data_IF_545059578377
#
_entry.id   IF_545059578377
#
_cell.length_a   1.000
_cell.length_b   1.000
_cell.length_c   1.000
_cell.angle_alpha   90.00
_cell.angle_beta   90.00
_cell.angle_gamma   90.00
#
_symmetry.space_group_name_H-M   'P 1'
#
loop_
_entity.id
_entity.type
_entity.pdbx_description
1 polymer ?
#
# COMPACT_ATOMS: atom_id res chain seq x y z
N UNK A 1 -10.61 -0.60 -5.93
CA UNK A 1 -10.46 0.80 -5.61
C UNK A 1 -8.68 0.75 -5.37
N UNK A 2 -8.03 2.26 -5.41
CA UNK A 2 -6.80 2.47 -5.47
C UNK A 2 -6.48 1.95 -3.96
N UNK A 3 -7.69 2.33 -3.13
CA UNK A 3 -7.62 2.37 -1.46
C UNK A 3 -7.01 0.53 -1.35
N UNK A 4 -7.71 -0.21 -2.06
CA UNK A 4 -7.42 -1.82 -1.76
C UNK A 4 -6.02 -1.89 -2.23
N UNK A 5 -5.62 -1.35 -3.60
CA UNK A 5 -4.00 -1.78 -4.06
C UNK A 5 -3.35 -1.09 -2.86
N UNK A 6 -3.59 -0.15 -2.60
CA UNK A 6 -3.09 0.58 -1.40
C UNK A 6 -2.60 -0.45 -0.41
N UNK A 7 -3.74 -1.34 0.26
CA UNK A 7 -3.65 -2.08 1.31
C UNK A 7 -2.76 -3.12 1.12
N UNK A 8 -2.69 -3.44 -0.09
CA UNK A 8 -1.75 -4.84 -0.22
C UNK A 8 -0.04 -4.63 0.29
N UNK A 9 0.31 -3.37 0.21
CA UNK A 9 1.84 -3.45 0.55
C UNK A 9 2.70 -3.47 -0.17
N UNK A 10 2.54 -3.31 -1.66
CA UNK A 10 3.02 -3.91 -2.27
C UNK A 10 3.81 -2.95 -2.71
N UNK A 11 5.13 -2.65 -2.20
CA UNK A 11 6.03 -1.80 -2.51
C UNK A 11 6.56 -1.60 -3.84
N UNK A 12 6.46 -2.36 -4.88
CA UNK A 12 6.69 -2.69 -6.34
C UNK A 12 5.83 -2.24 -7.07
N UNK A 13 4.26 -1.77 -6.91
CA UNK A 13 3.84 -1.24 -7.56
C UNK A 13 3.51 -0.24 -8.23
N UNK A 14 5.12 0.59 -8.14
CA UNK A 14 5.68 1.42 -8.59
C UNK A 14 6.47 0.67 -9.88
N UNK A 15 6.78 -0.32 -9.93
CA UNK A 15 7.61 -1.04 -10.93
C UNK A 15 6.93 -1.43 -11.79
N UNK A 16 5.69 -1.80 -11.22
CA UNK A 16 4.05 -2.70 -11.92
C UNK A 16 3.50 -1.69 -13.19
N UNK A 17 3.46 -0.29 -12.08
CA UNK A 17 2.93 0.71 -12.70
C UNK A 17 3.28 1.16 -13.93
N UNK A 18 4.66 1.51 -13.60
CA UNK A 18 5.51 1.70 -15.09
C UNK A 18 5.56 0.73 -16.27
N UNK A 19 5.79 -0.49 -15.75
CA UNK A 19 5.67 -1.59 -16.83
C UNK A 19 4.15 -1.39 -17.45
N UNK A 20 3.24 -1.28 -16.75
CA UNK A 20 1.60 -1.22 -17.78
C UNK A 20 1.95 -0.20 -18.23
N UNK A 21 2.65 1.56 -18.02
CA UNK A 21 2.92 2.80 -18.77
C UNK A 21 3.39 2.32 -20.11
N UNK A 22 4.64 1.77 -19.89
CA UNK A 22 5.44 1.36 -20.99
C UNK A 22 5.37 0.57 -22.06
N UNK A 23 4.43 -0.59 -21.58
CA UNK A 23 3.83 -1.76 -22.45
C UNK A 23 2.50 -1.48 -21.66
N UNK A 24 1.31 -1.31 -22.86
CA UNK A 24 -0.42 -1.50 -22.36
C UNK A 24 -0.89 -2.95 -22.74
N UNK A 25 -0.10 -3.46 -23.79
CA UNK A 25 -0.06 -4.49 -24.57
C UNK A 25 0.94 -5.43 -24.04
N UNK A 26 0.85 -6.35 -23.49
CA UNK A 26 1.74 -7.48 -23.25
C UNK A 26 1.28 -8.89 -23.32
N UNK A 27 2.07 -9.73 -24.52
CA UNK A 27 1.59 -10.81 -24.58
C UNK A 27 2.02 -11.54 -23.60
N UNK A 28 0.86 -12.71 -22.91
CA UNK A 28 1.28 -13.04 -21.98
C UNK A 28 1.64 -14.29 -22.38
N UNK A 29 2.99 -14.96 -21.83
CA UNK A 29 3.69 -16.30 -22.06
C UNK A 29 2.31 -17.02 -21.71
N UNK A 30 1.91 -18.69 -21.73
CA UNK A 30 1.41 -19.91 -21.24
C UNK A 30 1.18 -19.76 -19.87
N UNK A 31 2.26 -19.71 -19.13
CA UNK A 31 2.55 -20.05 -17.78
C UNK A 31 1.82 -18.95 -16.97
N UNK A 32 2.22 -17.56 -17.84
CA UNK A 32 1.30 -16.39 -16.68
C UNK A 32 -0.04 -16.43 -16.89
N UNK A 33 -0.37 -16.69 -17.84
CA UNK A 33 -1.98 -16.82 -18.38
C UNK A 33 -2.85 -18.05 -17.35
N UNK A 34 -2.29 -19.31 -17.43
CA UNK A 34 -2.54 -19.90 -16.25
C UNK A 34 -2.66 -19.70 -15.19
N UNK A 35 -1.40 -18.99 -14.95
CA UNK A 35 -1.40 -18.40 -13.44
C UNK A 35 -2.25 -17.36 -13.02
N UNK A 36 -3.01 -16.13 -13.84
CA UNK A 36 -3.72 -15.06 -14.13
C UNK A 36 -5.34 -16.23 -13.74
N UNK A 37 -5.47 -17.03 -14.86
CA UNK A 37 -6.67 -17.78 -14.78
C UNK A 37 -7.36 -18.85 -13.33
N UNK A 38 -6.23 -19.30 -13.34
CA UNK A 38 -6.31 -19.67 -11.83
C UNK A 38 -6.23 -18.51 -10.44
N UNK A 39 -5.84 -17.79 -10.65
CA UNK A 39 -5.86 -16.40 -9.58
C UNK A 39 -7.43 -15.66 -9.75
N UNK A 40 -7.99 -15.90 -10.93
CA UNK A 40 -9.06 -15.04 -11.26
C UNK A 40 -10.56 -16.28 -10.72
N UNK A 41 -9.82 -17.67 -11.10
CA UNK A 41 -11.10 -18.50 -10.75
C UNK A 41 -11.05 -18.81 -8.86
N UNK A 42 -10.04 -18.57 -8.26
CA UNK A 42 -9.71 -18.42 -7.07
C UNK A 42 -10.66 -17.14 -6.07
N UNK A 43 -10.79 -15.90 -6.86
CA UNK A 43 -11.13 -15.00 -6.67
C UNK A 43 -12.48 -15.10 -6.59
N UNK A 44 -13.08 -15.41 -7.88
CA UNK A 44 -14.44 -15.51 -7.96
C UNK A 44 -15.46 -16.35 -7.12
N UNK A 45 -14.92 -17.79 -6.77
CA UNK A 45 -15.25 -18.41 -5.50
C UNK A 45 -15.19 -18.01 -4.03
N UNK A 46 -13.88 -17.17 -3.64
CA UNK A 46 -13.80 -16.69 -2.23
C UNK A 46 -14.85 -15.54 -2.69
N UNK A 47 -15.35 -14.48 -3.42
CA UNK A 47 -16.18 -13.44 -3.13
C UNK A 47 -17.23 -14.10 -2.76
N UNK A 48 -18.25 -15.04 -3.20
CA UNK A 48 -19.80 -14.66 -2.93
C UNK A 48 -19.59 -15.50 -1.37
N UNK A 49 -18.30 -15.67 -0.39
CA UNK A 49 -18.18 -16.64 0.59
C UNK A 49 -18.76 -15.59 1.81
N UNK A 50 -20.17 -15.35 1.69
CA UNK A 50 -19.99 -13.77 3.00
C UNK A 50 -19.89 -14.31 4.89
N UNK A 51 -20.22 -15.43 4.96
CA UNK A 51 -19.72 -16.21 6.12
C UNK A 51 -17.99 -16.32 6.32
N UNK A 52 -17.11 -16.09 5.61
CA UNK A 52 -16.24 -16.06 6.19
C UNK A 52 -15.05 -14.71 6.55
N UNK A 53 -14.89 -14.59 8.06
CA UNK A 53 -14.51 -13.52 8.60
C UNK A 53 -13.08 -12.80 8.06
N UNK A 54 -12.19 -14.25 7.32
CA UNK A 54 -11.33 -13.61 6.43
C UNK A 54 -11.33 -13.20 5.52
N UNK A 55 -12.37 -13.27 4.81
CA UNK A 55 -12.84 -13.43 2.65
C UNK A 55 -11.87 -12.26 2.60
N UNK A 56 -11.60 -10.60 3.48
CA UNK A 56 -11.23 -9.98 2.74
C UNK A 56 -9.46 -9.92 2.65
N UNK A 57 -8.74 -10.56 3.83
CA UNK A 57 -7.93 -10.88 4.40
C UNK A 57 -7.05 -11.73 3.20
N UNK A 58 -7.63 -12.99 2.66
CA UNK A 58 -7.72 -14.24 1.97
C UNK A 58 -7.45 -13.56 0.47
N UNK A 59 -8.33 -12.32 0.38
CA UNK A 59 -7.96 -11.78 -1.52
C UNK A 59 -7.20 -10.86 -1.06
N UNK A 60 -6.62 -9.99 -0.08
CA UNK A 60 -5.44 -9.47 -0.08
C UNK A 60 -4.10 -10.39 0.05
N UNK A 61 -4.14 -11.03 0.41
CA UNK A 61 -3.00 -12.32 0.74
C UNK A 61 -2.59 -12.67 -0.69
N UNK A 62 -4.20 -12.95 -1.82
CA UNK A 62 -3.75 -13.68 -3.03
C UNK A 62 -3.64 -12.65 -4.11
N UNK A 63 -3.70 -11.86 -3.82
CA UNK A 63 -3.92 -10.49 -4.56
C UNK A 63 -2.38 -10.07 -4.75
N UNK A 64 -1.63 -9.92 -3.42
CA UNK A 64 -0.58 -9.93 -3.04
C UNK A 64 0.51 -10.55 -3.63
N UNK A 65 0.13 -12.14 -3.65
CA UNK A 65 0.81 -13.35 -4.32
C UNK A 65 0.99 -13.19 -5.76
N UNK A 66 -0.37 -12.53 -6.24
CA UNK A 66 -0.38 -12.47 -8.04
C UNK A 66 0.53 -11.59 -8.22
N UNK A 67 0.30 -10.24 -7.91
CA UNK A 67 1.73 -8.88 -8.01
C UNK A 67 2.68 -9.11 -8.30
N UNK A 68 3.38 -10.18 -6.91
CA UNK A 68 4.47 -10.83 -6.60
C UNK A 68 4.95 -11.14 -7.89
N UNK A 69 4.05 -12.73 -8.46
CA UNK A 69 4.33 -13.78 -9.53
C UNK A 69 4.62 -12.96 -10.78
N UNK A 70 3.53 -11.76 -10.76
CA UNK A 70 3.23 -10.78 -12.14
C UNK A 70 4.61 -10.89 -12.36
N UNK A 71 5.15 -9.44 -11.24
CA UNK A 71 6.47 -8.99 -11.39
C UNK A 71 7.57 -10.07 -12.00
N UNK A 72 7.50 -11.38 -11.68
CA UNK A 72 8.50 -12.12 -11.91
C UNK A 72 8.27 -12.41 -13.08
N UNK A 73 7.06 -12.88 -14.01
CA UNK A 73 6.65 -12.93 -15.19
C UNK A 73 7.22 -12.19 -16.68
N UNK A 74 6.71 -10.80 -15.85
CA UNK A 74 7.33 -9.78 -16.47
C UNK A 74 8.54 -9.21 -16.86
N UNK A 75 9.28 -9.36 -15.75
CA UNK A 75 10.55 -9.10 -15.48
C UNK A 75 11.55 -10.17 -16.67
N UNK A 76 11.44 -11.46 -16.65
CA UNK A 76 11.91 -12.72 -17.32
C UNK A 76 11.53 -12.39 -18.57
N UNK A 77 10.59 -11.38 -19.13
CA UNK A 77 10.32 -11.09 -20.51
C UNK A 77 11.02 -9.63 -21.33
N UNK A 78 11.60 -9.09 -19.75
CA UNK A 78 12.41 -8.16 -20.27
C UNK A 78 13.74 -7.83 -19.38
N UNK A 79 15.18 -8.10 -19.67
CA UNK A 79 16.35 -7.60 -19.11
C UNK A 79 16.24 -6.08 -19.29
N UNK A 80 15.61 -5.54 -18.36
CA UNK A 80 15.51 -3.85 -17.90
C UNK A 80 16.70 -3.42 -17.35
N UNK A 81 17.81 -3.37 -17.70
CA UNK A 81 18.73 -2.82 -16.92
C UNK A 81 17.94 -1.25 -16.22
N UNK A 82 17.91 -1.60 -15.16
CA UNK A 82 17.23 -0.44 -14.00
C UNK A 82 18.52 0.76 -14.35
N UNK A 83 17.57 1.59 -14.79
CA UNK A 83 18.71 2.76 -14.28
C UNK A 83 19.33 3.37 -12.68
N UNK A 84 19.84 3.98 -12.74
CA UNK A 84 20.98 3.85 -10.98
C UNK A 84 19.98 4.78 -10.31
N UNK A 85 18.51 5.86 -10.79
CA UNK A 85 17.71 6.52 -10.80
C UNK A 85 16.97 5.31 -9.88
N UNK A 86 16.51 4.36 -11.10
CA UNK A 86 15.76 3.42 -10.30
C UNK A 86 15.59 2.64 -9.12
N UNK A 87 17.04 1.54 -9.52
CA UNK A 87 17.35 1.00 -8.17
C UNK A 87 17.30 2.27 -6.95
N UNK A 88 17.68 3.06 -7.06
CA UNK A 88 17.96 4.58 -5.90
C UNK A 88 16.58 4.48 -5.29
N UNK A 89 15.37 4.91 -6.11
CA UNK A 89 13.83 4.88 -6.02
C UNK A 89 13.63 3.52 -5.44
N UNK A 90 13.95 2.51 -5.32
CA UNK A 90 13.77 1.43 -5.12
C UNK A 90 14.28 1.15 -3.59
N UNK A 91 15.59 1.43 -3.88
CA UNK A 91 16.33 1.21 -2.55
C UNK A 91 15.38 2.41 -0.85
N UNK A 92 15.52 2.96 -1.51
CA UNK A 92 14.17 4.32 -0.56
C UNK A 92 13.25 4.03 -0.38
N UNK A 93 12.12 3.34 -1.51
CA UNK A 93 11.08 2.70 -0.95
C UNK A 93 10.97 1.28 -0.05
N UNK A 94 12.08 0.90 -0.13
CA UNK A 94 12.23 -0.81 0.53
C UNK A 94 12.55 -0.25 1.95
N UNK A 95 13.86 0.94 2.46
CA UNK A 95 14.16 1.49 3.55
C UNK A 95 12.69 2.13 4.11
N UNK A 96 11.43 2.81 3.67
CA UNK A 96 10.32 2.93 4.14
C UNK A 96 9.95 2.36 4.61
N UNK A 97 9.75 1.33 3.81
CA UNK A 97 8.68 -0.33 4.71
C UNK A 97 9.28 -0.55 5.89
N UNK A 98 10.44 -0.68 5.90
CA UNK A 98 11.15 -0.95 7.22
C UNK A 98 11.17 0.25 8.34
N UNK A 99 10.99 1.39 8.24
CA UNK A 99 11.58 2.28 8.94
C UNK A 99 10.41 3.41 9.15
N UNK A 100 9.24 3.46 8.34
CA UNK A 100 8.25 4.86 8.42
C UNK A 100 7.85 4.61 9.77
N UNK A 101 7.35 3.73 10.69
CA UNK A 101 6.69 3.76 11.58
C UNK A 101 7.90 5.01 13.11
N UNK A 102 8.99 4.40 12.97
CA UNK A 102 10.08 5.49 13.69
C UNK A 102 10.81 6.51 13.02
N UNK A 103 10.80 6.61 11.88
CA UNK A 103 11.63 7.81 10.99
C UNK A 103 10.82 8.25 10.40
N UNK A 104 10.68 9.70 10.45
CA UNK A 104 9.43 10.04 9.08
C UNK A 104 10.42 11.31 8.37
N UNK A 105 11.90 11.41 8.90
CA UNK A 105 12.39 12.94 8.30
C UNK A 105 12.97 12.29 7.47
N UNK A 106 13.40 13.06 6.50
CA UNK A 106 13.58 12.45 4.77
C UNK A 106 15.32 12.51 5.06
N UNK A 107 16.26 13.04 5.90
CA UNK A 107 17.31 13.32 6.36
C UNK A 107 17.71 11.78 6.52
N UNK A 108 17.33 11.03 7.44
CA UNK A 108 17.50 9.31 7.99
C UNK A 108 17.55 8.45 6.83
N UNK A 109 16.74 8.59 5.87
CA UNK A 109 16.50 8.03 4.52
C UNK A 109 18.08 8.14 3.64
N UNK A 110 18.19 9.81 3.75
CA UNK A 110 19.47 10.13 2.39
C UNK A 110 20.58 10.09 3.72
N UNK A 111 20.58 9.70 4.72
CA UNK A 111 22.28 9.19 5.39
C UNK A 111 22.08 7.73 4.98
N UNK A 112 21.10 6.90 5.10
CA UNK A 112 21.22 5.89 4.81
C UNK A 112 21.48 5.33 3.61
N UNK A 113 20.70 6.35 2.51
CA UNK A 113 21.73 6.05 1.25
C UNK A 113 22.70 6.80 0.73
N UNK A 114 23.47 7.74 1.51
CA UNK A 114 24.26 8.12 1.48
C UNK A 114 24.25 9.26 0.55
N UNK A 115 23.06 10.02 0.63
CA UNK A 115 23.08 11.34 -0.38
C UNK A 115 22.56 12.16 0.38
N UNK A 116 22.61 13.45 -0.15
CA UNK A 116 22.01 14.44 0.27
C UNK A 116 20.17 14.40 0.04
N UNK A 117 19.79 14.79 1.31
CA UNK A 117 17.90 14.91 1.14
C UNK A 117 17.79 15.85 -0.10
N UNK A 118 18.38 16.61 -0.30
CA UNK A 118 17.94 17.33 -2.01
C UNK A 118 18.03 16.72 -2.94
N UNK A 119 19.00 15.66 -3.25
CA UNK A 119 19.62 14.68 -4.42
C UNK A 119 18.73 13.69 -4.19
N UNK A 120 18.07 12.97 -2.99
CA UNK A 120 17.29 11.88 -2.65
C UNK A 120 15.72 12.28 -3.28
N UNK A 121 15.31 13.51 -2.76
CA UNK A 121 13.66 14.13 -2.83
C UNK A 121 13.94 14.66 -4.94
N UNK A 122 15.07 14.97 -5.59
CA UNK A 122 15.00 15.00 -6.76
C UNK A 122 14.68 13.83 -7.71
N UNK A 123 15.69 12.63 -7.45
CA UNK A 123 15.45 10.95 -7.94
C UNK A 123 14.43 10.73 -7.97
N UNK A 124 13.87 10.60 -6.53
CA UNK A 124 12.78 9.95 -6.38
C UNK A 124 11.62 10.64 -7.29
N UNK A 125 11.61 11.99 -7.29
CA UNK A 125 10.30 12.51 -7.77
C UNK A 125 10.27 12.30 -9.29
N UNK A 126 11.72 12.92 -9.79
CA UNK A 126 11.98 12.26 -11.42
C UNK A 126 11.30 11.07 -11.88
N UNK A 127 11.91 9.91 -10.81
CA UNK A 127 11.60 8.57 -10.88
C UNK A 127 10.31 7.93 -10.57
N UNK A 128 9.21 8.48 -9.97
CA UNK A 128 8.16 7.95 -9.45
C UNK A 128 7.12 8.80 -9.42
N UNK A 129 7.12 10.31 -10.22
CA UNK A 129 6.34 11.52 -9.96
C UNK A 129 5.99 11.88 -8.77
N UNK A 130 5.93 10.92 -7.23
CA UNK A 130 5.47 11.52 -6.00
C UNK A 130 7.05 12.40 -5.34
N UNK A 131 6.71 12.77 -4.58
CA UNK A 131 7.67 13.61 -3.70
C UNK A 131 8.05 12.51 -2.99
N UNK A 132 9.49 12.34 -2.11
CA UNK A 132 9.85 11.93 -1.20
C UNK A 132 9.49 11.82 0.43
N UNK A 133 8.96 12.75 0.46
CA UNK A 133 7.98 13.05 1.68
C UNK A 133 6.31 12.32 1.50
N UNK A 134 5.63 12.39 0.14
CA UNK A 134 4.78 11.70 -0.36
C UNK A 134 4.87 10.61 0.08
N UNK A 135 5.87 9.59 -0.13
CA UNK A 135 6.17 7.73 0.06
C UNK A 135 6.01 7.87 1.26
N UNK A 136 6.75 8.71 2.28
CA UNK A 136 6.45 8.37 3.80
C UNK A 136 5.46 8.43 4.13
N UNK A 137 4.84 9.51 4.00
CA UNK A 137 3.39 9.64 4.63
C UNK A 137 2.43 9.03 3.87
N UNK A 138 2.40 8.53 3.04
CA UNK A 138 1.73 7.05 2.17
C UNK A 138 2.30 6.15 3.20
N UNK A 139 2.54 5.61 3.52
CA UNK A 139 3.23 4.47 4.44
C UNK A 139 2.38 4.51 5.81
N UNK A 140 2.77 5.79 6.13
CA UNK A 140 2.77 6.15 7.89
C UNK A 140 0.94 6.03 7.58
N UNK A 141 0.18 6.40 6.74
CA UNK A 141 -0.86 6.58 6.82
C UNK A 141 -1.72 5.37 6.23
N UNK A 142 -1.07 4.51 5.80
CA UNK A 142 -1.78 3.07 5.57
C UNK A 142 -1.88 2.37 6.65
N UNK A 143 -0.73 2.19 6.99
CA UNK A 143 -0.52 1.71 8.61
C UNK A 143 -1.45 2.05 9.47
N UNK A 144 -1.55 3.23 9.68
CA UNK A 144 -2.38 3.83 10.29
C UNK A 144 -3.92 3.98 10.62
N UNK A 145 -4.43 3.94 9.03
CA UNK A 145 -5.76 3.19 9.03
C UNK A 145 -5.84 1.89 8.74
N UNK A 146 -5.15 1.21 8.85
CA UNK A 146 -5.38 -0.09 9.04
C UNK A 146 -5.34 -0.37 10.55
N UNK A 147 -5.12 0.12 10.81
CA UNK A 147 -5.22 -0.05 12.39
C UNK A 147 -6.39 0.77 12.75
N UNK A 148 -6.74 1.72 12.50
CA UNK A 148 -8.28 2.35 13.15
C UNK A 148 -9.15 1.21 12.34
N UNK A 149 -9.39 0.43 10.79
CA UNK A 149 -10.28 -0.36 10.59
C UNK A 149 -10.48 -1.49 11.17
N UNK A 150 -9.01 -2.33 11.62
CA UNK A 150 -9.22 -3.69 12.11
C UNK A 150 -8.80 -3.89 13.44
N UNK A 151 -8.85 -3.13 13.98
CA UNK A 151 -8.80 -3.26 15.69
C UNK A 151 -9.30 -2.15 16.20
N UNK A 152 -9.66 -2.63 17.88
CA UNK A 152 -10.47 -2.17 18.70
C UNK A 152 -9.69 -0.95 19.73
N UNK A 153 -7.89 -0.75 19.49
CA UNK A 153 -7.09 -0.22 20.25
C UNK A 153 -7.38 1.42 19.92
N UNK A 154 -6.41 1.94 21.09
CA UNK A 154 -7.21 3.48 20.84
C UNK A 154 -6.21 4.27 20.37
N UNK A 155 -6.92 5.36 20.02
CA UNK A 155 -6.35 6.07 18.95
C UNK A 155 -5.08 6.73 19.59
N UNK A 156 -4.59 6.84 20.80
CA UNK A 156 -3.34 7.32 21.60
C UNK A 156 -2.16 5.52 21.40
N UNK A 157 -3.06 4.56 21.63
CA UNK A 157 -2.17 3.16 21.30
C UNK A 157 -1.79 3.59 19.69
N UNK A 158 -2.43 3.87 18.56
CA UNK A 158 -2.26 3.70 17.62
C UNK A 158 -0.74 4.91 17.35
N UNK A 159 -1.31 6.04 17.96
CA UNK A 159 -0.41 7.17 17.96
C UNK A 159 1.03 6.69 18.73
N UNK A 160 1.14 5.73 19.76
CA UNK A 160 2.31 5.49 20.12
C UNK A 160 2.94 3.99 19.52
N UNK A 161 2.36 3.25 19.06
CA UNK A 161 2.82 2.40 17.71
C UNK A 161 3.67 2.67 16.55
N UNK A 162 2.93 3.72 16.47
CA UNK A 162 3.48 4.62 15.14
C UNK A 162 4.88 5.73 15.39
N UNK A 163 4.84 5.82 17.16
CA UNK A 163 5.82 6.79 17.21
C UNK A 163 6.07 8.05 17.13
N UNK A 164 4.46 8.77 17.46
CA UNK A 164 4.42 9.93 17.52
C UNK A 164 4.50 10.78 19.03
N UNK A 165 4.74 11.27 19.58
CA UNK A 165 4.96 12.25 20.53
C UNK A 165 3.70 12.44 21.42
N UNK A 166 2.44 12.78 21.07
CA UNK A 166 1.53 12.48 21.43
C UNK A 166 0.23 11.82 20.73
N UNK A 167 -0.89 11.85 21.07
CA UNK A 167 -2.64 11.34 20.12
C UNK A 167 -2.69 12.83 19.63
N UNK A 168 -2.43 13.53 20.12
CA UNK A 168 -2.48 15.32 19.96
C UNK A 168 -1.46 15.19 17.93
N UNK A 169 -0.10 14.94 18.31
CA UNK A 169 0.41 15.02 16.96
C UNK A 169 -0.35 14.36 15.83
N UNK A 170 0.06 13.43 16.71
CA UNK A 170 -0.54 11.94 15.37
C UNK A 170 -2.35 12.29 14.45
N UNK A 171 -3.13 13.21 15.25
CA UNK A 171 -4.50 13.74 15.31
C UNK A 171 -3.78 15.07 14.11
N UNK A 172 -3.41 15.45 14.33
CA UNK A 172 -3.03 16.76 13.51
C UNK A 172 -2.55 16.11 12.09
N UNK A 173 -1.60 15.43 12.21
CA UNK A 173 -0.68 14.70 11.47
C UNK A 173 -2.00 13.98 10.32
N UNK A 174 -2.31 13.32 10.58
CA UNK A 174 -3.63 11.95 9.82
C UNK A 174 -4.39 13.29 9.48
N UNK A 175 -5.04 14.58 10.16
CA UNK A 175 -6.08 15.56 9.36
C UNK A 175 -5.43 15.91 8.35
N UNK A 176 -4.41 16.55 8.44
CA UNK A 176 -3.51 17.48 7.53
C UNK A 176 -3.89 16.45 6.28
N UNK A 177 -3.43 15.47 6.30
CA UNK A 177 -3.29 14.04 4.98
C UNK A 177 -4.40 13.97 4.55
N UNK A 178 -5.53 13.32 5.25
CA UNK A 178 -6.73 12.61 5.30
C UNK A 178 -7.72 13.55 5.02
N UNK A 179 -7.87 14.97 5.43
CA UNK A 179 -8.99 15.57 5.33
C UNK A 179 -9.73 15.50 6.70
N UNK A 180 -9.28 14.72 7.36
CA UNK A 180 -10.40 14.10 8.68
C UNK A 180 -9.60 13.63 9.82
N UNK A 181 -10.23 13.80 11.34
CA UNK A 181 -9.83 13.30 11.99
C UNK A 181 -9.27 11.62 12.51
N UNK A 182 -8.46 11.27 12.75
CA UNK A 182 -8.52 9.34 13.36
C UNK A 182 -9.93 9.12 13.84
N UNK A 183 -10.88 9.74 14.55
CA UNK A 183 -11.48 9.06 15.21
C UNK A 183 -12.90 9.48 14.74
N UNK A 184 -13.11 10.52 13.40
CA UNK A 184 -14.00 10.84 12.62
C UNK A 184 -14.16 9.50 11.61
N UNK A 185 -12.79 9.31 11.10
CA UNK A 185 -12.36 8.52 10.07
C UNK A 185 -12.84 7.18 10.54
N UNK A 186 -12.60 6.39 11.45
CA UNK A 186 -12.69 5.33 12.38
C UNK A 186 -14.38 4.92 12.53
N UNK A 187 -15.13 5.94 13.16
CA UNK A 187 -16.66 6.61 13.14
C UNK A 187 -17.17 6.00 11.37
N UNK A 188 -16.86 6.69 10.58
CA UNK A 188 -17.64 6.84 9.52
C UNK A 188 -17.19 5.47 8.94
N UNK A 189 -16.54 4.74 8.69
CA UNK A 189 -15.98 3.27 8.52
C UNK A 189 -16.66 1.83 9.17
N UNK A 190 -17.21 2.44 10.25
CA UNK A 190 -17.49 1.66 11.36
C UNK A 190 -19.36 1.64 11.31
N UNK A 191 -20.16 2.83 11.00
CA UNK A 191 -21.17 3.22 10.72
C UNK A 191 -21.56 2.39 8.95
N UNK A 192 -20.64 2.56 8.19
CA UNK A 192 -20.66 2.05 6.76
C UNK A 192 -20.71 0.23 6.68
N UNK A 193 -19.91 -0.14 7.67
CA UNK A 193 -19.73 -1.87 7.91
C UNK A 193 -21.01 -2.11 8.35
N UNK A 194 -21.92 -1.41 9.46
CA UNK A 194 -23.33 -1.95 9.87
C UNK A 194 -24.23 -1.70 9.15
N UNK A 195 -24.26 -0.87 8.12
CA UNK A 195 -25.27 -0.43 7.42
C UNK A 195 -25.68 -1.13 6.02
N UNK A 196 -24.21 -2.07 5.77
CA UNK A 196 -24.05 -2.72 4.91
C UNK A 196 -24.46 -4.08 5.47
N UNK A 197 -23.98 -4.90 6.72
CA UNK A 197 -24.56 -6.07 7.27
C UNK A 197 -26.30 -5.74 7.40
N UNK A 198 -26.82 -4.66 7.87
CA UNK A 198 -28.07 -4.64 7.74
C UNK A 198 -28.83 -5.00 6.87
N UNK A 199 -28.49 -4.18 5.77
CA UNK A 199 -28.98 -4.44 4.34
C UNK A 199 -29.26 -5.83 3.95
N UNK A 200 -28.00 -6.79 4.46
CA UNK A 200 -27.81 -8.05 3.39
C UNK A 200 -29.10 -8.88 4.56
N UNK A 201 -29.73 -8.38 6.17
CA UNK A 201 -30.20 -9.46 6.96
C UNK A 201 -31.70 -8.91 6.31
N UNK A 202 -31.66 -7.45 5.92
CA UNK A 202 -33.32 -7.55 5.02
C UNK A 202 -33.77 -7.96 4.04
N UNK A 203 -33.19 -8.20 2.99
CA UNK A 203 -33.40 -9.35 1.94
C UNK A 203 -33.12 -10.56 2.09
N UNK A 204 -33.24 -11.09 3.19
CA UNK A 204 -33.96 -12.68 3.46
C UNK A 204 -35.09 -12.40 4.08
#
# INVERSE_FOLDING_TARGET
SDEFVSSLGIGNAFSLNKIVASSPKTVLQDRAKEALESYLSMCRNLIPIDNNPHRLEILQLLTKAFFLGLGYFLHGASQKVYSRNEELTTSFIKLIEQNYAEHRELNFYADKLKLTPKHLSRVVKETSGKSAIEWIEKHVILDAVSQLLSSNISIKEIAYRLNFPSQSCFGKYFNRIMGVSPTTYREQHRTKKKEHVMEQHNNH
#
